data_IF_800111095572
#
_entry.id   IF_800111095572
#
_cell.length_a   1.000
_cell.length_b   1.000
_cell.length_c   1.000
_cell.angle_alpha   90.00
_cell.angle_beta   90.00
_cell.angle_gamma   90.00
#
_symmetry.space_group_name_H-M   'P 1'
#
loop_
_entity.id
_entity.type
_entity.pdbx_description
1 polymer ?
#
# COMPACT_ATOMS: atom_id res chain seq x y z
N UNK A 1 36.28 -32.91 23.61
CA UNK A 1 34.65 -32.28 23.49
C UNK A 1 34.82 -31.46 23.14
N UNK A 2 34.97 -30.85 21.68
CA UNK A 2 35.38 -29.16 21.62
C UNK A 2 33.82 -28.72 20.52
N UNK A 3 32.92 -28.56 20.83
CA UNK A 3 31.75 -28.16 20.39
C UNK A 3 31.65 -26.60 19.45
N UNK A 4 31.42 -26.34 18.24
CA UNK A 4 31.58 -24.86 17.38
C UNK A 4 30.77 -23.94 18.43
N UNK A 5 31.72 -23.02 18.58
CA UNK A 5 31.47 -21.93 19.62
C UNK A 5 30.65 -20.78 18.69
N UNK A 6 29.24 -21.08 18.78
CA UNK A 6 28.45 -19.41 17.97
C UNK A 6 27.90 -18.13 18.76
N UNK A 7 28.29 -17.26 17.12
CA UNK A 7 28.61 -15.79 18.16
C UNK A 7 27.73 -15.20 18.28
N UNK A 8 27.59 -14.57 19.55
CA UNK A 8 26.37 -14.28 20.44
C UNK A 8 26.38 -12.48 20.38
N UNK A 9 24.76 -12.01 20.53
CA UNK A 9 24.80 -10.37 20.00
C UNK A 9 25.04 -10.04 21.36
N UNK A 10 25.99 -8.88 21.06
CA UNK A 10 26.52 -8.05 22.08
C UNK A 10 25.30 -7.17 22.87
N UNK A 11 24.15 -7.01 22.28
CA UNK A 11 23.38 -6.39 22.77
C UNK A 11 22.42 -6.81 23.61
N UNK A 12 21.93 -8.26 23.84
CA UNK A 12 21.05 -8.90 24.12
C UNK A 12 21.73 -10.69 24.85
N UNK A 13 22.53 -10.61 24.59
CA UNK A 13 23.35 -12.43 25.11
C UNK A 13 23.00 -13.23 24.58
N UNK A 14 21.76 -13.18 23.26
CA UNK A 14 21.33 -14.40 23.14
C UNK A 14 22.49 -15.20 21.72
N UNK A 15 22.50 -16.43 21.65
CA UNK A 15 22.97 -16.91 20.55
C UNK A 15 22.64 -16.93 18.80
N UNK A 16 22.98 -15.95 17.89
CA UNK A 16 22.22 -16.42 16.82
C UNK A 16 23.39 -17.06 15.66
N UNK A 17 22.27 -17.73 15.51
CA UNK A 17 22.71 -18.78 14.29
C UNK A 17 22.83 -18.19 13.18
N UNK A 18 23.77 -18.07 12.80
CA UNK A 18 24.17 -17.29 11.00
C UNK A 18 23.55 -18.16 9.96
N UNK A 19 22.81 -18.26 9.47
CA UNK A 19 21.90 -19.24 8.38
C UNK A 19 23.34 -19.14 7.05
N UNK A 20 23.61 -20.50 6.82
CA UNK A 20 24.47 -20.89 5.75
C UNK A 20 24.07 -20.14 4.54
N UNK A 21 24.90 -18.78 3.87
CA UNK A 21 24.77 -18.80 2.80
C UNK A 21 24.49 -19.07 1.65
N UNK A 22 23.17 -19.17 1.06
CA UNK A 22 22.36 -19.61 -0.05
C UNK A 22 23.54 -19.26 -1.08
N UNK A 23 24.20 -20.04 -1.78
CA UNK A 23 24.49 -19.75 -2.94
C UNK A 23 23.68 -20.05 -3.93
N UNK A 24 23.57 -19.16 -5.40
CA UNK A 24 22.63 -18.85 -5.97
C UNK A 24 22.07 -20.13 -6.74
N UNK A 25 21.00 -20.15 -6.65
CA UNK A 25 19.71 -21.08 -7.57
C UNK A 25 18.10 -20.77 -7.59
N UNK A 26 17.95 -20.86 -8.98
CA UNK A 26 16.21 -20.16 -8.77
C UNK A 26 15.18 -21.09 -8.66
N UNK A 27 14.54 -20.51 -7.42
CA UNK A 27 12.99 -20.44 -7.63
C UNK A 27 12.36 -21.45 -7.07
N UNK A 28 12.68 -22.10 -6.25
CA UNK A 28 11.99 -22.92 -5.39
C UNK A 28 11.66 -22.49 -4.18
N UNK A 29 10.57 -21.68 -3.77
CA UNK A 29 10.18 -21.00 -2.02
C UNK A 29 10.21 -22.74 -1.32
N UNK A 30 11.45 -22.25 -0.24
CA UNK A 30 11.19 -23.08 1.34
C UNK A 30 9.72 -22.75 1.79
N UNK A 31 9.30 -23.87 1.32
CA UNK A 31 7.81 -23.55 2.14
C UNK A 31 8.05 -23.60 3.82
N UNK A 32 7.40 -22.45 4.66
CA UNK A 32 7.89 -22.70 6.38
C UNK A 32 7.16 -23.91 6.84
N UNK A 33 6.38 -24.82 5.71
CA UNK A 33 6.02 -26.26 6.16
C UNK A 33 7.52 -27.06 6.11
N UNK A 34 8.43 -26.72 5.56
CA UNK A 34 9.14 -27.76 5.20
C UNK A 34 10.53 -28.18 5.66
N UNK A 35 10.14 -27.92 7.15
CA UNK A 35 11.22 -28.62 8.02
C UNK A 35 10.27 -29.57 9.22
N UNK A 36 9.46 -29.58 9.25
CA UNK A 36 8.97 -30.24 10.74
C UNK A 36 8.58 -31.97 10.31
N UNK A 37 9.16 -32.83 11.47
CA UNK A 37 8.98 -34.43 11.80
C UNK A 37 7.22 -34.86 11.77
N UNK A 38 6.53 -33.95 11.95
CA UNK A 38 4.92 -34.15 12.35
C UNK A 38 4.39 -33.14 11.14
N UNK A 39 3.66 -33.37 10.26
CA UNK A 39 2.92 -32.20 8.97
C UNK A 39 1.63 -31.37 9.92
N UNK A 40 1.46 -31.98 10.26
CA UNK A 40 -0.28 -31.76 11.09
C UNK A 40 -0.70 -30.94 11.83
N UNK A 41 0.14 -31.08 13.15
CA UNK A 41 0.30 -30.24 14.18
C UNK A 41 1.12 -29.31 13.95
N UNK A 42 1.69 -28.90 12.78
CA UNK A 42 2.72 -27.65 12.07
C UNK A 42 1.87 -26.94 11.32
N UNK A 43 0.74 -27.40 11.03
CA UNK A 43 -0.21 -26.62 9.69
C UNK A 43 -0.97 -25.96 11.14
N UNK A 44 -1.71 -26.50 11.64
CA UNK A 44 -2.24 -26.20 13.10
C UNK A 44 -1.61 -24.99 13.21
N UNK A 45 -0.33 -25.10 13.72
CA UNK A 45 0.39 -24.00 14.67
C UNK A 45 0.63 -22.97 13.35
N UNK A 46 1.24 -22.80 12.08
CA UNK A 46 1.10 -22.52 11.40
C UNK A 46 -0.06 -21.61 10.71
N UNK A 47 -1.27 -22.18 10.55
CA UNK A 47 -2.68 -21.76 10.67
C UNK A 47 -3.02 -20.30 11.73
N UNK A 48 -2.27 -20.73 12.73
CA UNK A 48 -2.95 -19.78 14.15
C UNK A 48 -2.30 -18.62 13.65
N UNK A 49 -0.86 -18.59 13.38
CA UNK A 49 -0.05 -17.84 13.44
C UNK A 49 -0.55 -16.71 12.05
N UNK A 50 -0.96 -17.18 10.76
CA UNK A 50 -1.05 -16.49 9.88
C UNK A 50 -2.68 -16.11 10.72
N UNK A 51 -3.55 -16.29 11.40
CA UNK A 51 -4.91 -16.29 11.80
C UNK A 51 -4.34 -14.36 12.68
N UNK A 52 -3.54 -14.69 13.30
CA UNK A 52 -2.88 -14.07 14.26
C UNK A 52 -2.36 -12.30 13.55
N UNK A 53 -1.71 -12.86 12.34
CA UNK A 53 -1.41 -11.89 11.69
C UNK A 53 -2.15 -11.26 10.84
N UNK A 54 -3.36 -11.86 10.21
CA UNK A 54 -4.84 -11.02 9.81
C UNK A 54 -5.25 -10.34 10.55
N UNK A 55 -5.92 -11.02 11.59
CA UNK A 55 -6.67 -10.36 12.33
C UNK A 55 -7.78 -11.06 12.30
N UNK A 56 -8.94 -10.51 12.93
CA UNK A 56 -10.55 -10.74 12.75
C UNK A 56 -10.95 -10.54 11.92
N UNK A 57 -11.11 -9.36 10.97
CA UNK A 57 -11.50 -9.13 9.95
C UNK A 57 -11.06 -10.02 8.55
N UNK A 58 -12.14 -10.69 7.69
CA UNK A 58 -11.58 -11.85 6.46
C UNK A 58 -10.72 -12.50 6.97
N UNK A 59 -11.14 -12.71 8.41
CA UNK A 59 -9.82 -13.99 8.25
C UNK A 59 -10.13 -15.46 7.94
N UNK A 60 -11.23 -15.69 7.60
CA UNK A 60 -11.15 -17.28 7.04
C UNK A 60 -11.06 -17.00 5.53
N UNK A 61 -11.44 -16.02 4.51
CA UNK A 61 -11.42 -15.79 3.19
C UNK A 61 -9.57 -15.58 3.06
N UNK A 62 -8.68 -14.37 4.23
CA UNK A 62 -7.26 -14.82 3.27
C UNK A 62 -7.03 -16.38 3.94
N UNK A 63 -7.07 -16.93 5.00
CA UNK A 63 -6.85 -18.48 5.65
C UNK A 63 -6.95 -19.39 4.26
N UNK A 64 -8.24 -19.37 3.40
CA UNK A 64 -8.17 -20.05 2.58
C UNK A 64 -6.87 -20.10 1.22
N UNK A 65 -6.89 -18.72 0.99
CA UNK A 65 -6.09 -18.34 -0.04
C UNK A 65 -4.75 -18.47 0.68
N UNK A 66 -4.11 -18.59 1.57
CA UNK A 66 -2.77 -18.79 1.90
C UNK A 66 -2.43 -19.98 1.68
N UNK A 67 -3.60 -21.01 2.25
CA UNK A 67 -3.51 -22.71 1.87
C UNK A 67 -3.44 -22.84 0.24
N UNK A 68 -3.84 -22.44 -0.18
CA UNK A 68 -4.03 -22.43 -1.75
C UNK A 68 -2.90 -22.00 -2.09
N UNK A 69 -1.99 -21.15 -1.37
CA UNK A 69 -0.75 -20.81 -2.14
C UNK A 69 0.58 -21.30 -1.28
N UNK A 70 0.23 -21.95 -0.25
CA UNK A 70 1.20 -22.79 0.76
C UNK A 70 1.33 -24.28 -0.49
N UNK A 71 0.06 -24.51 -0.78
CA UNK A 71 -0.30 -26.20 -1.73
C UNK A 71 0.90 -26.05 -2.97
N UNK A 72 0.43 -24.79 -3.82
CA UNK A 72 1.16 -24.87 -4.93
C UNK A 72 2.05 -24.17 -5.39
N UNK A 73 2.85 -23.79 -3.83
CA UNK A 73 4.46 -23.42 -3.47
C UNK A 73 4.23 -21.84 -4.57
N UNK A 74 3.12 -21.38 -5.12
CA UNK A 74 3.44 -20.58 -6.21
C UNK A 74 2.35 -19.37 -5.56
N UNK A 75 2.28 -18.13 -5.76
CA UNK A 75 1.71 -16.88 -5.37
C UNK A 75 1.47 -16.31 -6.76
N UNK A 76 -0.13 -16.89 -6.90
CA UNK A 76 -0.78 -16.55 -8.09
C UNK A 76 -1.67 -14.84 -8.31
N UNK A 77 -1.40 -14.10 -9.20
CA UNK A 77 -1.76 -13.10 -9.15
C UNK A 77 -4.10 -12.98 -9.18
N UNK A 78 -4.48 -12.43 -8.71
CA UNK A 78 -5.59 -12.53 -8.71
C UNK A 78 -5.80 -11.36 -8.27
N UNK A 79 -7.17 -10.74 -9.09
CA UNK A 79 -8.10 -9.25 -9.13
C UNK A 79 -8.91 -9.33 -7.54
N UNK A 80 -8.31 -8.22 -6.83
CA UNK A 80 -8.83 -7.49 -5.34
C UNK A 80 -8.98 -6.40 -5.86
N UNK A 81 -10.55 -6.12 -5.61
CA UNK A 81 -11.39 -4.85 -5.87
C UNK A 81 -11.50 -3.75 -5.23
N UNK A 82 -11.18 -3.99 -3.85
CA UNK A 82 -10.68 -3.09 -2.64
C UNK A 82 -9.62 -2.58 -3.25
N UNK A 83 -8.13 -3.11 -3.32
CA UNK A 83 -6.99 -2.77 -3.96
C UNK A 83 -7.18 -1.81 -5.11
N UNK A 84 -8.57 -1.93 -6.05
CA UNK A 84 -8.31 -0.99 -7.31
C UNK A 84 -8.99 0.21 -7.14
N UNK A 85 -9.76 0.33 -5.92
CA UNK A 85 -10.29 1.73 -6.03
C UNK A 85 -9.40 2.18 -4.91
N UNK A 86 -8.87 1.94 -3.77
CA UNK A 86 -8.52 2.40 -2.46
C UNK A 86 -7.29 1.64 -2.47
N UNK A 87 -6.32 1.68 -3.50
CA UNK A 87 -4.98 0.77 -3.04
C UNK A 87 -3.69 1.38 -1.87
N UNK A 88 -3.81 2.61 -1.99
CA UNK A 88 -2.79 3.65 -0.76
C UNK A 88 -3.53 3.20 0.75
N UNK A 89 -4.69 3.34 0.53
CA UNK A 89 -5.97 2.68 1.95
C UNK A 89 -5.49 1.84 2.30
N UNK A 90 -5.73 0.61 1.00
CA UNK A 90 -5.65 -0.61 1.93
C UNK A 90 -4.35 -1.14 2.02
N UNK A 91 -3.28 -0.49 1.76
CA UNK A 91 -1.97 -0.93 2.15
C UNK A 91 -1.54 -0.49 3.72
N UNK A 92 -2.13 0.99 3.82
CA UNK A 92 -2.42 1.52 5.10
C UNK A 92 -2.93 0.57 6.06
N UNK A 93 -4.30 0.35 5.73
CA UNK A 93 -5.09 -0.31 6.65
C UNK A 93 -4.73 -1.74 7.13
N UNK A 94 -3.76 -2.53 6.17
CA UNK A 94 -3.10 -4.00 6.94
C UNK A 94 -1.73 -3.14 6.73
N UNK A 95 -0.99 -2.38 7.41
CA UNK A 95 0.07 -1.96 7.82
C UNK A 95 1.10 -2.59 6.89
N UNK A 96 0.78 -2.25 5.61
CA UNK A 96 2.23 -2.18 4.83
C UNK A 96 2.90 -0.84 4.31
N UNK A 97 3.13 -0.53 5.58
CA UNK A 97 3.97 0.68 5.24
C UNK A 97 5.04 1.50 4.31
N UNK A 98 6.07 0.46 4.42
CA UNK A 98 6.69 0.61 3.40
C UNK A 98 6.72 0.64 1.61
N UNK A 99 5.47 -0.24 1.50
CA UNK A 99 4.66 -0.27 0.27
C UNK A 99 3.88 0.64 -0.43
N UNK A 100 3.05 1.22 0.80
CA UNK A 100 2.24 2.37 0.95
C UNK A 100 3.39 3.62 0.24
N UNK A 101 4.63 3.78 1.33
CA UNK A 101 5.48 4.63 1.04
C UNK A 101 5.63 4.61 -0.73
N UNK A 102 5.95 3.65 -1.02
CA UNK A 102 6.49 3.41 -2.47
C UNK A 102 5.53 3.98 -3.45
N UNK A 103 4.48 3.44 -3.13
CA UNK A 103 3.30 3.32 -4.32
C UNK A 103 2.53 5.45 -4.19
N UNK A 104 3.11 6.35 -2.52
CA UNK A 104 2.37 7.48 -2.65
C UNK A 104 3.40 8.26 -3.28
N UNK A 105 5.02 7.78 -2.99
CA UNK A 105 5.97 9.04 -3.90
C UNK A 105 6.82 7.91 -5.38
N UNK A 106 6.24 7.26 -5.53
CA UNK A 106 6.75 6.74 -6.85
C UNK A 106 5.99 7.67 -7.53
N UNK A 107 5.04 7.84 -8.03
CA UNK A 107 4.49 8.43 -8.78
C UNK A 107 5.05 10.16 -8.94
N UNK A 108 4.98 10.72 -8.07
CA UNK A 108 5.87 12.43 -7.57
C UNK A 108 7.45 12.34 -8.45
N UNK A 109 8.02 11.14 -8.20
CA UNK A 109 9.75 10.92 -8.71
C UNK A 109 9.58 11.22 -10.38
N UNK A 110 8.29 10.53 -11.01
CA UNK A 110 8.48 11.00 -12.37
C UNK A 110 7.42 11.98 -12.68
N UNK A 111 6.62 12.83 -12.16
CA UNK A 111 5.35 13.82 -12.63
C UNK A 111 6.62 14.89 -12.05
N UNK A 112 7.16 14.87 -11.05
CA UNK A 112 8.06 16.09 -10.56
C UNK A 112 9.05 16.57 -11.84
N UNK A 113 10.01 16.02 -12.11
CA UNK A 113 11.24 16.01 -13.45
C UNK A 113 10.25 16.57 -14.84
N UNK A 114 9.13 15.92 -14.92
CA UNK A 114 8.57 15.40 -16.24
C UNK A 114 7.92 17.14 -15.98
N UNK A 115 7.06 17.60 -15.50
CA UNK A 115 6.81 19.17 -15.26
C UNK A 115 7.86 20.25 -15.19
N UNK A 116 9.12 20.24 -14.45
CA UNK A 116 10.04 21.30 -14.38
C UNK A 116 10.82 21.22 -16.06
N UNK A 117 10.57 19.79 -16.47
CA UNK A 117 11.85 19.81 -18.26
C UNK A 117 10.80 19.74 -19.07
N UNK A 118 9.43 19.64 -18.96
CA UNK A 118 8.53 19.28 -19.73
C UNK A 118 8.06 20.11 -21.35
N UNK A 119 8.93 21.15 -21.64
CA UNK A 119 8.41 22.34 -22.33
C UNK A 119 8.84 21.21 -24.29
N UNK A 120 9.39 20.53 -24.03
CA UNK A 120 9.93 19.58 -25.02
C UNK A 120 10.15 18.20 -25.14
N UNK A 121 9.36 17.34 -24.40
CA UNK A 121 9.31 16.04 -24.19
C UNK A 121 8.98 14.81 -25.42
N UNK A 122 9.45 14.18 -25.71
CA UNK A 122 9.04 13.53 -26.72
C UNK A 122 7.60 12.39 -26.97
N UNK A 123 7.06 12.43 -27.79
CA UNK A 123 5.86 11.82 -27.87
C UNK A 123 6.16 10.10 -27.35
N UNK A 124 6.87 9.98 -27.40
CA UNK A 124 7.75 8.23 -27.21
C UNK A 124 8.03 8.55 -25.11
N UNK A 125 8.33 9.21 -24.31
CA UNK A 125 8.42 9.26 -23.23
C UNK A 125 6.70 10.12 -22.89
N UNK A 126 6.10 10.51 -23.19
CA UNK A 126 4.81 10.62 -23.37
C UNK A 126 4.23 8.94 -23.19
N UNK A 127 4.22 8.49 -24.00
CA UNK A 127 3.56 6.87 -24.07
C UNK A 127 3.96 5.90 -22.92
N UNK A 128 5.34 6.24 -22.55
CA UNK A 128 5.78 5.52 -21.70
C UNK A 128 5.57 5.88 -19.91
N UNK A 129 4.86 7.01 -19.73
CA UNK A 129 4.78 7.59 -19.11
C UNK A 129 2.73 6.95 -18.82
N UNK A 130 2.02 7.25 -19.86
CA UNK A 130 1.06 7.02 -19.69
C UNK A 130 0.83 5.30 -19.61
N UNK A 131 1.83 4.36 -20.14
CA UNK A 131 2.06 2.87 -19.97
C UNK A 131 2.25 2.96 -18.06
N UNK A 132 3.17 3.44 -17.97
CA UNK A 132 3.24 3.94 -16.22
C UNK A 132 2.26 3.88 -15.28
N UNK A 133 1.41 5.04 -15.92
CA UNK A 133 0.43 5.19 -15.10
C UNK A 133 -0.95 4.50 -14.79
N UNK A 134 -0.61 3.52 -16.13
CA UNK A 134 -2.04 2.21 -16.30
C UNK A 134 -1.16 1.15 -15.62
N UNK A 135 0.26 0.89 -15.37
CA UNK A 135 1.12 -0.21 -14.21
C UNK A 135 0.58 0.04 -12.99
N UNK A 136 0.90 1.12 -12.78
CA UNK A 136 0.50 1.36 -11.29
C UNK A 136 -0.92 1.50 -10.75
N UNK A 137 -1.98 1.73 -11.77
CA UNK A 137 -2.89 1.63 -11.39
C UNK A 137 -3.63 -0.33 -11.41
N UNK A 138 -3.03 -0.98 -12.55
CA UNK A 138 -3.23 -2.40 -12.50
C UNK A 138 -2.58 -3.24 -11.99
N UNK A 139 -1.06 -3.18 -11.35
CA UNK A 139 -0.25 -3.87 -11.04
C UNK A 139 -1.03 -4.62 -9.35
N UNK A 140 -1.18 -2.92 -8.82
CA UNK A 140 -1.40 -3.14 -7.12
C UNK A 140 -2.52 -4.26 -6.91
N UNK A 141 -3.62 -3.93 -7.57
CA UNK A 141 -4.99 -4.91 -7.79
C UNK A 141 -4.36 -6.38 -8.55
N UNK A 142 -3.85 -6.75 -8.94
CA UNK A 142 -3.48 -8.10 -9.55
C UNK A 142 -2.74 -8.88 -8.41
N UNK A 143 -1.50 -8.08 -8.13
CA UNK A 143 -0.44 -8.87 -6.93
C UNK A 143 -0.92 -7.96 -5.11
N UNK A 144 -1.86 -7.81 -5.29
CA UNK A 144 -2.21 -7.25 -3.78
C UNK A 144 -2.53 -8.51 -2.75
N UNK A 145 -2.76 -9.33 -3.13
CA UNK A 145 -3.14 -10.55 -2.02
C UNK A 145 -1.76 -11.62 -2.00
N UNK A 146 -1.08 -11.69 -2.96
CA UNK A 146 0.52 -11.92 -3.20
C UNK A 146 1.10 -11.57 -2.41
N UNK A 147 0.82 -10.14 -2.43
CA UNK A 147 1.87 -9.07 -1.87
C UNK A 147 1.96 -9.17 -0.34
N UNK A 148 0.99 -9.17 0.52
CA UNK A 148 -0.17 -9.37 1.81
C UNK A 148 0.33 -10.57 2.47
N UNK A 149 0.26 -12.01 1.89
CA UNK A 149 0.85 -13.29 1.76
C UNK A 149 2.04 -13.29 2.11
N UNK A 150 2.99 -12.73 0.85
CA UNK A 150 4.28 -12.31 1.37
C UNK A 150 4.80 -11.08 2.63
N UNK A 151 3.56 -10.72 3.15
CA UNK A 151 3.83 -9.50 4.17
C UNK A 151 3.32 -10.61 5.58
N UNK A 152 2.71 -11.21 5.69
CA UNK A 152 2.14 -12.02 6.71
C UNK A 152 3.00 -13.20 6.65
N UNK A 153 4.07 -14.19 5.80
CA UNK A 153 4.94 -14.49 5.79
C UNK A 153 6.65 -13.86 6.18
N UNK A 154 6.43 -12.69 6.11
CA UNK A 154 7.95 -12.62 6.77
C UNK A 154 7.38 -11.71 8.37
N UNK A 155 6.27 -11.18 8.32
CA UNK A 155 5.78 -11.21 9.96
C UNK A 155 6.15 -12.37 11.09
N UNK A 156 5.38 -13.36 10.45
CA UNK A 156 5.44 -14.90 11.25
C UNK A 156 7.28 -15.65 11.28
N UNK A 157 7.79 -15.43 10.01
CA UNK A 157 9.21 -15.50 9.79
C UNK A 157 10.26 -14.75 10.88
N UNK A 158 9.93 -13.50 11.03
CA UNK A 158 10.66 -12.51 12.45
C UNK A 158 10.08 -13.01 13.66
N UNK A 159 8.86 -13.15 13.69
CA UNK A 159 8.56 -14.02 15.07
C UNK A 159 9.12 -14.98 15.39
N UNK A 160 9.02 -16.19 14.31
CA UNK A 160 9.81 -17.34 14.69
C UNK A 160 11.47 -17.30 15.04
N UNK A 161 12.30 -16.01 14.46
CA UNK A 161 13.57 -15.57 14.69
C UNK A 161 13.61 -15.81 16.04
N UNK A 162 12.77 -14.83 16.69
CA UNK A 162 13.11 -14.13 18.03
C UNK A 162 12.81 -14.86 18.90
N UNK A 163 11.36 -15.56 19.03
CA UNK A 163 10.91 -16.37 20.04
C UNK A 163 10.82 -18.21 19.44
N UNK A 164 11.32 -18.89 20.32
CA UNK A 164 11.46 -20.15 20.64
C UNK A 164 9.80 -20.82 20.88
N UNK A 165 9.13 -20.55 21.95
CA UNK A 165 7.79 -20.73 21.96
C UNK A 165 6.92 -20.36 21.16
N UNK A 166 6.22 -21.69 20.95
CA UNK A 166 4.26 -21.22 19.79
C UNK A 166 3.65 -20.37 20.32
N UNK A 167 3.70 -19.78 21.70
CA UNK A 167 2.70 -18.54 22.35
C UNK A 167 3.59 -17.32 22.63
N UNK A 168 4.74 -17.48 22.71
CA UNK A 168 5.44 -16.06 22.67
C UNK A 168 5.53 -15.53 21.08
N UNK A 169 5.52 -16.36 20.08
CA UNK A 169 5.47 -15.73 18.32
C UNK A 169 4.30 -15.34 18.15
N UNK A 170 2.86 -16.25 19.10
CA UNK A 170 1.68 -15.66 18.55
C UNK A 170 1.17 -14.20 19.31
N UNK A 171 1.95 -14.20 20.43
CA UNK A 171 1.58 -12.94 21.01
C UNK A 171 2.88 -12.09 20.00
N UNK A 172 4.02 -11.76 19.57
CA UNK A 172 4.62 -10.80 18.77
C UNK A 172 3.75 -10.71 17.09
N UNK A 173 3.03 -12.10 16.24
CA UNK A 173 2.50 -11.79 15.71
C UNK A 173 1.10 -11.04 15.85
N UNK A 174 0.38 -11.41 16.50
CA UNK A 174 -0.79 -10.99 17.02
C UNK A 174 -1.02 -9.14 17.62
N UNK A 175 0.08 -8.81 18.10
CA UNK A 175 0.84 -6.84 18.47
C UNK A 175 1.05 -6.61 17.04
N UNK A 176 1.82 -7.46 16.13
CA UNK A 176 2.74 -6.36 15.20
C UNK A 176 1.64 -6.54 13.82
N UNK A 177 0.96 -7.90 14.03
CA UNK A 177 -0.14 -8.12 12.68
C UNK A 177 -1.94 -7.54 12.48
N UNK A 178 -2.76 -7.63 12.42
CA UNK A 178 -4.06 -7.23 12.72
C UNK A 178 -4.08 -5.79 11.54
N UNK A 179 -5.33 -5.43 11.78
CA UNK A 179 -5.92 -4.53 10.84
C UNK A 179 -5.62 -3.10 11.56
N UNK A 180 -5.52 -1.97 11.35
CA UNK A 180 -5.86 -0.93 11.86
C UNK A 180 -7.63 -0.61 12.03
N UNK A 181 -8.27 -0.45 13.20
CA UNK A 181 -9.60 0.14 13.03
C UNK A 181 -9.73 1.62 13.00
N UNK A 182 -8.83 2.22 12.58
CA UNK A 182 -8.36 3.73 12.61
C UNK A 182 -8.78 4.25 11.08
N UNK A 183 -8.03 3.45 10.87
CA UNK A 183 -7.65 3.78 9.20
C UNK A 183 -8.34 4.20 8.36
N UNK A 184 -9.93 3.11 8.13
CA UNK A 184 -11.13 3.36 7.60
C UNK A 184 -11.35 4.79 7.61
N UNK A 185 -11.48 5.44 8.44
CA UNK A 185 -12.17 6.78 9.23
C UNK A 185 -11.03 7.74 8.57
N UNK A 186 -10.14 7.68 8.43
CA UNK A 186 -9.10 8.33 7.88
C UNK A 186 -9.04 8.09 6.43
N UNK A 187 -9.55 7.21 6.14
CA UNK A 187 -10.14 7.10 4.58
C UNK A 187 -10.90 7.68 3.90
N UNK A 188 -11.59 6.74 4.71
CA UNK A 188 -13.07 8.31 4.73
C UNK A 188 -13.14 9.97 4.58
N UNK A 189 -12.65 10.34 5.41
CA UNK A 189 -12.55 12.07 5.44
C UNK A 189 -11.68 12.55 4.57
N UNK A 190 -10.41 11.92 4.56
CA UNK A 190 -9.28 12.66 2.79
C UNK A 190 -10.34 12.07 2.02
N UNK A 191 -10.83 11.14 1.58
CA UNK A 191 -12.10 10.90 0.48
C UNK A 191 -12.74 12.03 -0.11
N UNK A 192 -13.57 12.76 1.45
CA UNK A 192 -14.52 13.49 1.48
C UNK A 192 -13.67 14.96 0.83
N UNK A 193 -12.85 15.19 1.63
CA UNK A 193 -11.58 16.11 1.16
C UNK A 193 -11.08 16.77 -0.36
N UNK A 194 -10.79 15.12 -0.89
CA UNK A 194 -10.69 15.49 -2.20
C UNK A 194 -11.95 15.73 -3.09
N UNK A 195 -13.16 15.29 -2.69
CA UNK A 195 -14.49 15.19 -3.04
C UNK A 195 -14.24 17.13 -3.50
N UNK A 196 -14.72 17.76 -1.51
CA UNK A 196 -14.44 19.43 -1.68
C UNK A 196 -13.48 19.54 -2.55
N UNK A 197 -12.14 19.33 -2.51
CA UNK A 197 -11.34 19.80 -3.35
C UNK A 197 -11.78 19.60 -4.79
N UNK A 198 -12.25 18.94 -5.60
CA UNK A 198 -12.59 18.81 -6.96
C UNK A 198 -13.64 19.28 -7.03
N UNK A 199 -14.68 19.69 -6.40
CA UNK A 199 -16.34 20.45 -6.53
C UNK A 199 -15.35 22.06 -6.61
N UNK A 200 -15.02 22.21 -5.68
CA UNK A 200 -13.94 23.87 -5.35
C UNK A 200 -13.07 24.29 -6.64
N UNK A 201 -12.86 23.22 -7.32
CA UNK A 201 -11.76 23.79 -8.30
C UNK A 201 -12.40 24.23 -9.14
N UNK A 202 -13.96 23.94 -9.34
CA UNK A 202 -14.98 24.09 -10.65
C UNK A 202 -15.98 25.07 -10.29
N UNK A 203 -15.95 25.13 -9.11
CA UNK A 203 -17.48 25.78 -8.20
C UNK A 203 -16.67 27.40 -8.38
N UNK A 204 -15.56 27.52 -7.70
CA UNK A 204 -14.54 28.80 -7.33
C UNK A 204 -14.87 29.69 -8.50
N UNK A 205 -13.98 29.43 -10.08
CA UNK A 205 -14.00 29.65 -11.36
C UNK A 205 -15.60 30.24 -11.44
N UNK A 206 -16.07 28.90 -11.07
CA UNK A 206 -18.02 29.64 -11.92
C UNK A 206 -18.78 30.62 -11.42
N UNK A 207 -18.50 30.49 -10.10
CA UNK A 207 -18.90 31.83 -8.96
C UNK A 207 -18.69 33.13 -9.11
N UNK A 208 -17.10 33.09 -9.72
CA UNK A 208 -16.38 34.20 -9.72
C UNK A 208 -16.90 34.85 -11.06
N UNK A 209 -17.30 34.42 -12.35
CA UNK A 209 -17.55 34.60 -13.45
C UNK A 209 -18.77 35.28 -13.19
N UNK A 210 -19.72 34.10 -12.30
CA UNK A 210 -21.48 34.54 -12.18
C UNK A 210 -21.48 36.07 -11.42
N UNK A 211 -20.32 36.66 -10.89
CA UNK A 211 -20.30 37.94 -9.74
C UNK A 211 -20.00 38.86 -10.60
N UNK A 212 -19.22 38.70 -11.28
CA UNK A 212 -18.56 39.67 -13.03
C UNK A 212 -19.78 40.07 -13.53
N UNK A 213 -20.28 38.92 -14.17
CA UNK A 213 -21.50 39.37 -15.00
C UNK A 213 -22.66 39.99 -14.56
N UNK A 214 -23.21 39.70 -12.94
CA UNK A 214 -24.12 40.59 -12.36
C UNK A 214 -23.39 41.78 -11.97
N UNK A 215 -22.26 42.06 -11.81
CA UNK A 215 -21.98 43.05 -11.48
C UNK A 215 -22.05 44.03 -12.64
N UNK A 216 -21.60 43.80 -14.20
CA UNK A 216 -21.70 44.35 -15.25
C UNK A 216 -23.17 44.40 -16.04
N UNK A 217 -24.25 43.45 -15.84
CA UNK A 217 -25.14 43.94 -15.67
C UNK A 217 -25.78 45.25 -15.09
N UNK A 218 -25.37 45.14 -13.76
CA UNK A 218 -26.23 46.27 -12.53
C UNK A 218 -25.74 47.68 -13.02
N UNK A 219 -24.36 47.24 -13.51
CA UNK A 219 -23.37 49.00 -13.88
C UNK A 219 -23.95 49.45 -15.55
N UNK A 220 -24.46 48.70 -16.22
CA UNK A 220 -25.39 48.84 -17.38
C UNK A 220 -26.72 49.30 -17.03
N UNK A 221 -27.32 48.53 -16.07
CA UNK A 221 -28.96 49.04 -15.74
C UNK A 221 -28.89 50.45 -15.14
N UNK A 222 -28.06 50.97 -14.13
CA UNK A 222 -27.59 52.01 -13.57
C UNK A 222 -26.89 53.29 -14.65
N UNK A 223 -26.84 53.15 -15.71
CA UNK A 223 -26.28 53.52 -17.02
C UNK A 223 -25.03 54.39 -16.60
N UNK A 224 -24.16 53.67 -15.37
CA UNK A 224 -22.53 53.77 -15.49
C UNK A 224 -21.80 53.11 -16.30
N UNK A 225 -22.21 53.95 -18.15
CA UNK A 225 -20.87 52.62 -18.48
C UNK A 225 -18.95 52.85 -18.58
N UNK A 226 -18.79 54.12 -17.94
CA UNK A 226 -17.59 53.84 -17.79
C UNK A 226 -17.41 53.03 -16.28
N UNK A 227 -17.85 52.83 -15.57
CA UNK A 227 -17.71 51.77 -14.33
C UNK A 227 -18.11 50.07 -14.92
N UNK A 228 -18.63 50.00 -16.07
CA UNK A 228 -19.18 48.92 -16.46
C UNK A 228 -17.83 48.11 -17.77
N UNK A 229 -17.46 49.04 -18.17
CA UNK A 229 -15.44 49.47 -19.03
C UNK A 229 -14.63 48.74 -18.07
N UNK A 230 -14.65 49.30 -17.12
CA UNK A 230 -13.75 48.52 -15.96
C UNK A 230 -13.51 47.11 -15.12
N UNK A 231 -14.89 46.78 -15.26
CA UNK A 231 -14.64 45.22 -14.40
C UNK A 231 -14.96 44.68 -15.76
N UNK A 232 -14.97 44.88 -17.05
CA UNK A 232 -14.21 43.97 -17.72
C UNK A 232 -13.18 43.79 -18.16
N UNK A 233 -12.49 45.12 -18.03
CA UNK A 233 -10.67 44.64 -18.29
C UNK A 233 -9.83 44.48 -17.41
N UNK A 234 -10.40 44.33 -16.11
CA UNK A 234 -9.55 43.48 -14.75
C UNK A 234 -9.15 42.13 -14.75
N UNK A 235 -9.46 41.15 -15.77
CA UNK A 235 -9.04 40.11 -16.18
C UNK A 235 -7.81 39.95 -16.88
#
# INVERSE_FOLDING_TARGET
MNGPTLPLCSSCGVSVRREPTANGGTGQRKSLLGALDNPRETREGLRELYAAAVGPRNRDHYLAKFALFDHERKTSAGWHWPAFFATFYWLLYRKMWGKAAIYFFLPYMVLVPAALFGRSVPWALGAGYLAYLLAIFILPPLLADAAYYRHCERVIGRARAINRSQEGQLGLVARNGGTSSFMPFVAGVLSVAMLVGTVASVALPAYQDYTVRMKAKQAADSGDLQSAGRVLTSD
#
